data_IF_747941277223
#
_entry.id   IF_747941277223
#
_cell.length_a   1.000
_cell.length_b   1.000
_cell.length_c   1.000
_cell.angle_alpha   90.00
_cell.angle_beta   90.00
_cell.angle_gamma   90.00
#
_symmetry.space_group_name_H-M   'P 1'
#
loop_
_entity.id
_entity.type
_entity.pdbx_description
1 polymer ?
#
# COMPACT_ATOMS: atom_id res chain seq x y z
N UNK A 1 11.19 25.87 -4.68
CA UNK A 1 10.73 24.79 -4.38
C UNK A 1 10.19 24.74 -2.87
N UNK A 2 8.74 23.92 -2.68
CA UNK A 2 7.87 23.50 -1.48
C UNK A 2 8.14 22.20 -1.65
N UNK A 3 8.36 21.38 -0.14
CA UNK A 3 8.13 20.32 -0.11
C UNK A 3 6.50 19.60 -0.57
N UNK A 4 6.25 18.40 -1.39
CA UNK A 4 5.02 18.45 -1.16
C UNK A 4 4.33 17.34 0.29
N UNK A 5 3.55 17.70 0.68
CA UNK A 5 3.23 16.55 1.61
C UNK A 5 2.94 15.47 1.17
N UNK A 6 3.10 14.19 1.84
CA UNK A 6 2.58 12.65 1.33
C UNK A 6 1.58 12.16 2.62
N UNK A 7 0.75 11.68 2.12
CA UNK A 7 -0.50 11.30 2.82
C UNK A 7 -0.30 9.85 3.06
N UNK A 8 0.04 9.10 4.21
CA UNK A 8 -0.12 7.60 3.53
C UNK A 8 -1.04 6.75 4.31
N UNK A 9 -1.42 6.02 2.98
CA UNK A 9 -2.88 5.13 3.11
C UNK A 9 -2.48 4.05 3.65
N UNK A 10 -2.57 3.44 5.08
CA UNK A 10 -2.57 2.15 5.34
C UNK A 10 -2.95 0.88 4.91
N UNK A 11 -3.85 0.95 4.54
CA UNK A 11 -4.47 -0.66 3.33
C UNK A 11 -5.11 0.59 2.49
N UNK A 12 -4.47 -0.03 1.21
CA UNK A 12 -5.74 0.40 0.28
C UNK A 12 -5.51 -1.01 -0.75
N UNK A 13 -6.56 -1.19 -1.92
CA UNK A 13 -6.95 -2.20 -2.21
C UNK A 13 -7.38 -2.04 -3.82
N UNK A 14 -6.96 -3.00 -4.69
CA UNK A 14 -6.89 -3.10 -6.14
C UNK A 14 -7.88 -4.25 -6.58
N UNK A 15 -8.45 -4.25 -7.09
CA UNK A 15 -9.94 -5.44 -7.84
C UNK A 15 -9.24 -5.75 -9.16
N UNK A 16 -8.93 -6.52 -9.99
CA UNK A 16 -8.54 -7.39 -10.67
C UNK A 16 -9.60 -8.15 -11.63
N UNK A 17 -10.61 -7.63 -12.26
CA UNK A 17 -11.58 -8.63 -12.63
C UNK A 17 -12.07 -8.33 -14.16
N UNK A 18 -11.15 -8.37 -15.17
CA UNK A 18 -10.47 -8.42 -16.17
C UNK A 18 -10.19 -10.08 -16.79
N UNK A 19 -10.50 -10.16 -17.84
CA UNK A 19 -9.55 -11.61 -17.81
C UNK A 19 -9.77 -11.53 -19.31
N UNK A 20 -8.65 -12.47 -20.08
CA UNK A 20 -8.54 -12.76 -21.37
C UNK A 20 -8.96 -14.25 -21.47
N UNK A 21 -9.79 -14.94 -20.88
CA UNK A 21 -9.90 -16.30 -20.75
C UNK A 21 -11.84 -16.29 -20.71
N UNK A 22 -12.50 -16.24 -22.17
CA UNK A 22 -14.18 -16.55 -21.66
C UNK A 22 -14.19 -17.27 -20.84
N UNK A 23 -14.28 -18.52 -20.40
CA UNK A 23 -14.11 -19.76 -19.56
C UNK A 23 -14.36 -19.20 -17.95
N UNK A 24 -13.05 -18.07 -17.68
CA UNK A 24 -12.61 -17.88 -16.09
C UNK A 24 -14.35 -17.31 -15.68
N UNK A 25 -15.34 -16.69 -16.77
CA UNK A 25 -16.76 -15.61 -16.01
C UNK A 25 -16.28 -14.58 -15.44
N UNK A 26 -15.60 -13.99 -15.42
CA UNK A 26 -14.82 -12.76 -14.76
C UNK A 26 -14.90 -11.80 -15.78
N UNK A 27 -15.34 -10.39 -15.72
CA UNK A 27 -14.83 -9.90 -16.29
C UNK A 27 -14.93 -9.29 -18.42
N UNK A 28 -14.73 -8.65 -18.80
CA UNK A 28 -14.77 -8.89 -20.48
C UNK A 28 -13.21 -9.43 -20.80
N UNK A 29 -13.28 -10.26 -21.43
CA UNK A 29 -12.13 -10.73 -22.58
C UNK A 29 -11.43 -9.22 -23.17
N UNK A 30 -12.27 -8.27 -23.77
CA UNK A 30 -11.47 -7.78 -24.49
C UNK A 30 -11.76 -6.13 -23.63
N UNK A 31 -10.50 -5.75 -23.05
CA UNK A 31 -10.20 -4.50 -22.50
C UNK A 31 -10.36 -3.42 -23.65
N UNK A 32 -11.63 -2.41 -23.32
CA UNK A 32 -11.39 -1.18 -23.17
C UNK A 32 -9.53 0.00 -23.22
N UNK A 33 -8.85 -0.80 -22.99
CA UNK A 33 -7.79 -0.06 -22.28
C UNK A 33 -6.59 -0.13 -23.09
N UNK A 34 -7.26 -0.58 -24.73
CA UNK A 34 -6.18 -0.66 -25.71
C UNK A 34 -4.59 -1.80 -25.38
N UNK A 35 -4.81 -2.50 -23.94
CA UNK A 35 -4.12 -3.56 -23.43
C UNK A 35 -4.35 -4.77 -24.18
N UNK A 36 -3.22 -5.47 -24.84
CA UNK A 36 -3.32 -6.93 -25.12
C UNK A 36 -2.84 -8.07 -24.36
N UNK A 37 -3.53 -8.75 -24.05
CA UNK A 37 -2.64 -10.07 -23.00
C UNK A 37 -1.37 -10.46 -23.43
N UNK A 38 -0.49 -9.95 -22.05
CA UNK A 38 1.01 -9.99 -21.82
C UNK A 38 1.78 -9.00 -22.39
N UNK A 39 0.75 -7.90 -22.65
CA UNK A 39 1.55 -6.53 -22.92
C UNK A 39 2.21 -5.94 -21.77
N UNK A 40 3.91 -6.20 -22.29
CA UNK A 40 4.44 -5.49 -21.07
C UNK A 40 4.64 -3.42 -20.75
N UNK A 41 4.48 -2.95 -19.93
CA UNK A 41 5.09 -3.16 -18.70
C UNK A 41 3.87 -3.58 -17.89
N UNK A 42 2.87 -2.90 -18.24
CA UNK A 42 1.38 -2.81 -17.48
C UNK A 42 0.21 -3.87 -17.68
N UNK A 43 -0.06 -5.05 -17.34
CA UNK A 43 -1.08 -5.63 -17.19
C UNK A 43 -2.54 -5.27 -16.54
N UNK A 44 -3.65 -5.12 -16.80
CA UNK A 44 -4.29 -5.32 -16.07
C UNK A 44 -5.46 -6.33 -16.08
N UNK A 45 -5.37 -7.51 -16.78
CA UNK A 45 -5.88 -8.83 -16.74
C UNK A 45 -5.22 -9.43 -15.74
N UNK A 46 -6.10 -10.41 -14.60
CA UNK A 46 -5.49 -11.68 -13.92
C UNK A 46 -4.36 -12.46 -14.31
N UNK A 47 -4.94 -12.85 -15.91
CA UNK A 47 -3.49 -13.65 -16.32
C UNK A 47 -2.54 -12.80 -17.08
N UNK A 48 -2.38 -11.61 -17.07
CA UNK A 48 -1.21 -10.90 -17.33
C UNK A 48 -0.12 -11.01 -16.03
N UNK A 49 1.31 -11.12 -16.48
CA UNK A 49 2.38 -11.65 -16.11
C UNK A 49 2.71 -10.68 -14.69
N UNK A 50 2.78 -9.08 -15.81
CA UNK A 50 2.69 -8.19 -14.54
C UNK A 50 1.66 -7.57 -14.92
N UNK A 51 0.91 -7.08 -13.44
CA UNK A 51 -0.02 -6.17 -13.14
C UNK A 51 -0.12 -5.04 -12.32
N UNK A 52 -0.17 -3.92 -13.17
CA UNK A 52 -0.05 -2.84 -12.45
C UNK A 52 -1.13 -2.35 -11.42
N UNK A 53 -0.87 -1.62 -10.20
CA UNK A 53 -1.14 -1.24 -9.13
C UNK A 53 -2.14 0.07 -9.11
N UNK A 54 -1.66 0.44 -10.26
CA UNK A 54 -2.30 1.77 -10.81
C UNK A 54 -1.87 3.55 -9.42
N UNK A 55 -1.41 2.96 -9.03
CA UNK A 55 -0.15 3.89 -7.83
C UNK A 55 1.06 4.11 -8.41
N UNK A 56 1.36 5.23 -8.25
CA UNK A 56 3.19 5.13 -8.74
C UNK A 56 4.11 5.34 -7.25
N UNK A 57 3.20 5.69 -5.94
CA UNK A 57 3.64 5.50 -4.83
C UNK A 57 3.34 4.38 -3.72
N UNK A 58 3.78 2.67 -3.96
CA UNK A 58 3.32 1.73 -3.32
C UNK A 58 4.30 1.17 -2.89
N UNK A 59 4.30 0.65 -1.04
CA UNK A 59 5.32 1.52 -0.56
C UNK A 59 5.52 -0.57 0.19
N UNK A 60 4.29 -1.22 0.17
CA UNK A 60 4.55 -2.45 0.40
C UNK A 60 3.15 -3.59 -0.38
N UNK A 61 3.17 -4.74 -0.12
CA UNK A 61 1.34 -5.38 -0.02
C UNK A 61 1.72 -6.13 0.85
N UNK A 62 -0.10 -6.34 1.74
CA UNK A 62 -0.39 -6.72 2.77
C UNK A 62 -0.56 -8.35 2.17
N UNK A 63 -1.00 -8.67 1.33
CA UNK A 63 -1.45 -9.69 0.71
C UNK A 63 -2.51 -9.54 -0.56
N UNK A 64 -2.43 -10.75 -1.43
CA UNK A 64 -2.94 -11.08 -2.92
C UNK A 64 -3.59 -12.21 -2.73
N UNK A 65 -5.12 -11.97 -3.17
CA UNK A 65 -6.25 -12.76 -2.58
C UNK A 65 -7.34 -13.41 -4.14
N UNK A 66 -7.23 -14.79 -4.65
CA UNK A 66 -8.03 -14.62 -5.71
C UNK A 66 -9.54 -15.36 -4.72
N UNK A 67 -10.11 -14.84 -5.53
CA UNK A 67 -11.53 -15.56 -5.47
C UNK A 67 -11.74 -17.28 -5.45
N UNK A 68 -12.58 -17.77 -4.94
CA UNK A 68 -13.32 -19.53 -4.55
C UNK A 68 -14.04 -19.41 -5.94
N UNK A 69 -14.97 -18.48 -6.42
CA UNK A 69 -16.14 -17.91 -7.42
C UNK A 69 -16.10 -16.45 -7.77
N UNK A 70 -17.28 -15.96 -8.35
CA UNK A 70 -17.07 -15.30 -9.34
C UNK A 70 -17.08 -13.58 -8.48
N UNK A 71 -16.81 -13.67 -7.03
CA UNK A 71 -17.20 -12.85 -6.27
C UNK A 71 -15.93 -11.70 -6.29
N UNK A 72 -16.62 -10.98 -5.72
CA UNK A 72 -15.04 -9.69 -5.63
C UNK A 72 -14.37 -10.70 -4.37
N UNK A 73 -13.04 -11.08 -4.87
CA UNK A 73 -12.42 -11.66 -3.37
C UNK A 73 -12.13 -10.91 -1.90
N UNK A 74 -11.78 -10.94 -1.16
CA UNK A 74 -11.50 -10.80 0.31
C UNK A 74 -10.65 -10.98 1.11
N UNK A 75 -9.98 -10.37 1.91
CA UNK A 75 -8.79 -10.99 2.76
C UNK A 75 -9.69 -11.94 3.61
N UNK A 76 -9.36 -12.47 4.92
CA UNK A 76 -10.62 -13.57 5.79
C UNK A 76 -11.22 -12.43 6.54
N UNK A 77 -12.42 -12.78 6.93
CA UNK A 77 -12.97 -12.04 7.45
C UNK A 77 -13.57 -12.83 8.99
N UNK A 78 -14.05 -11.63 10.02
CA UNK A 78 -14.36 -11.63 11.26
C UNK A 78 -15.53 -11.12 12.30
N UNK A 79 -16.62 -11.78 12.28
CA UNK A 79 -17.43 -11.08 13.24
C UNK A 79 -16.88 -10.80 14.29
N UNK A 80 -17.27 -9.81 14.94
CA UNK A 80 -16.96 -9.36 16.67
C UNK A 80 -18.34 -9.17 17.10
N UNK A 81 -18.10 -9.66 18.64
CA UNK A 81 -19.18 -8.88 19.15
C UNK A 81 -18.25 -8.37 20.19
N UNK A 82 -19.45 -7.87 21.49
CA UNK A 82 -18.86 -7.40 22.70
C UNK A 82 -17.68 -6.58 22.58
N UNK A 83 -18.00 -5.37 21.57
CA UNK A 83 -16.43 -4.73 20.72
C UNK A 83 -16.80 -3.34 21.67
N UNK A 84 -16.10 -3.45 22.66
CA UNK A 84 -15.56 -2.71 24.01
C UNK A 84 -16.37 -2.21 24.94
N UNK A 85 -16.70 -2.60 25.89
CA UNK A 85 -18.19 -1.95 26.92
C UNK A 85 -18.50 -0.53 26.64
N UNK A 86 -18.10 0.34 25.83
CA UNK A 86 -18.51 1.90 25.22
C UNK A 86 -18.56 1.71 23.99
N UNK A 87 -18.38 1.00 23.10
CA UNK A 87 -18.19 0.73 21.73
C UNK A 87 -19.08 -0.55 21.10
N UNK A 88 -20.47 -0.80 20.64
CA UNK A 88 -20.90 -1.47 20.01
C UNK A 88 -20.56 -1.20 18.45
N UNK A 89 -19.56 -1.16 17.68
CA UNK A 89 -19.64 -1.02 16.52
C UNK A 89 -17.99 -1.07 15.89
N UNK A 90 -17.63 -1.50 14.56
CA UNK A 90 -16.04 -1.46 13.95
C UNK A 90 -15.80 -0.04 13.59
N UNK A 91 -16.92 0.98 14.08
CA UNK A 91 -16.41 2.52 13.68
C UNK A 91 -15.05 3.04 14.35
N UNK A 92 -15.07 2.79 15.35
CA UNK A 92 -13.93 3.22 16.15
C UNK A 92 -12.44 2.95 15.46
N UNK A 93 -12.30 1.63 14.86
CA UNK A 93 -11.16 0.73 14.54
C UNK A 93 -10.01 1.64 13.18
N UNK A 94 -8.84 1.46 13.81
CA UNK A 94 -8.12 2.06 12.72
C UNK A 94 -7.80 1.20 11.69
N UNK A 95 -8.07 1.67 10.68
CA UNK A 95 -7.68 0.21 9.01
C UNK A 95 -5.74 0.59 9.39
N UNK A 96 -5.58 -0.72 8.79
CA UNK A 96 -3.98 -0.77 9.35
C UNK A 96 -3.57 -1.14 10.36
N UNK A 97 -4.27 -1.26 11.64
CA UNK A 97 -3.79 -1.48 12.98
C UNK A 97 -4.00 -3.30 13.00
N UNK A 98 -2.75 -3.29 13.97
CA UNK A 98 -2.66 -4.66 14.28
C UNK A 98 -3.78 -5.25 15.21
N UNK A 99 -4.02 -6.17 14.92
CA UNK A 99 -5.07 -7.21 15.75
C UNK A 99 -4.41 -8.36 16.63
N UNK A 100 -4.01 -8.41 17.65
CA UNK A 100 -3.62 -9.62 18.30
C UNK A 100 -4.55 -10.68 19.00
N UNK A 101 -4.55 -12.41 18.92
CA UNK A 101 -5.54 -12.80 19.78
C UNK A 101 -4.71 -13.33 20.87
N UNK A 102 -5.42 -13.00 22.17
CA UNK A 102 -5.12 -12.98 23.58
C UNK A 102 -4.62 -14.90 23.61
N UNK A 103 -4.95 -15.87 22.80
CA UNK A 103 -5.64 -17.12 23.33
C UNK A 103 -4.49 -17.67 22.35
N UNK A 104 -4.67 -17.59 21.00
CA UNK A 104 -3.48 -18.23 20.11
C UNK A 104 -2.49 -17.51 19.67
N UNK A 105 -2.40 -16.46 20.26
CA UNK A 105 -1.12 -15.33 19.93
C UNK A 105 -0.86 -15.35 18.55
N UNK A 106 -2.18 -15.06 17.78
CA UNK A 106 -2.64 -14.62 15.92
C UNK A 106 -2.50 -13.49 16.36
N UNK A 107 -1.83 -12.55 15.19
CA UNK A 107 -1.50 -11.40 14.38
C UNK A 107 -1.85 -10.81 13.06
N UNK A 108 -2.33 -9.96 12.93
CA UNK A 108 -3.06 -9.76 11.74
C UNK A 108 -3.24 -8.39 11.25
N UNK A 109 -3.34 -7.84 10.42
CA UNK A 109 -3.54 -6.21 9.92
C UNK A 109 -5.15 -5.77 10.21
N UNK A 110 -5.89 -5.12 10.48
CA UNK A 110 -7.11 -4.80 10.10
C UNK A 110 -6.81 -4.36 8.61
N UNK A 111 -7.66 -4.61 7.63
CA UNK A 111 -7.54 -4.36 6.63
C UNK A 111 -9.25 -3.33 5.92
N UNK A 112 -10.15 -4.01 6.14
CA UNK A 112 -11.56 -3.22 5.92
C UNK A 112 -12.34 -3.34 7.05
N UNK A 113 -13.36 -2.16 7.27
CA UNK A 113 -14.63 -2.80 7.91
C UNK A 113 -15.64 -2.98 6.98
N UNK A 114 -16.56 -3.92 6.76
CA UNK A 114 -17.26 -4.41 5.95
C UNK A 114 -19.17 -3.99 6.58
N UNK A 115 -18.84 -3.94 7.97
CA UNK A 115 -20.40 -3.72 8.88
C UNK A 115 -19.79 -2.91 10.00
N UNK A 116 -21.11 -3.13 11.17
CA UNK A 116 -20.96 -2.80 12.30
C UNK A 116 -20.05 -3.31 13.51
N UNK A 117 -20.28 -4.71 12.95
CA UNK A 117 -19.38 -6.04 13.45
C UNK A 117 -18.50 -7.10 12.66
N UNK A 118 -18.39 -6.61 11.50
CA UNK A 118 -17.33 -7.80 10.65
C UNK A 118 -16.39 -6.75 9.85
N UNK A 119 -15.28 -7.20 9.96
CA UNK A 119 -14.51 -6.79 9.48
C UNK A 119 -13.67 -7.83 8.57
N UNK A 120 -12.58 -7.58 7.61
CA UNK A 120 -11.35 -8.15 7.09
C UNK A 120 -10.28 -7.93 7.95
N UNK A 121 -9.21 -8.60 7.68
CA UNK A 121 -8.14 -8.82 8.47
C UNK A 121 -7.17 -9.60 7.07
N UNK A 122 -5.69 -9.45 7.55
CA UNK A 122 -4.81 -10.09 6.85
C UNK A 122 -3.07 -10.99 8.46
N UNK A 123 -3.42 -12.03 8.03
CA UNK A 123 -2.31 -12.80 8.85
C UNK A 123 -0.65 -11.73 8.76
N UNK A 124 -0.13 -11.93 9.78
CA UNK A 124 1.25 -11.23 9.85
C UNK A 124 2.13 -12.27 10.47
N UNK A 125 1.38 -13.22 11.17
CA UNK A 125 1.94 -14.43 11.69
C UNK A 125 1.47 -16.02 11.12
N UNK A 126 1.77 -17.17 11.50
CA UNK A 126 1.37 -18.24 11.05
C UNK A 126 0.29 -18.58 11.97
N UNK A 127 0.18 -17.87 13.13
CA UNK A 127 -0.78 -18.26 14.02
C UNK A 127 -2.61 -17.97 13.47
N UNK A 128 -2.98 -18.87 13.54
CA UNK A 128 -5.02 -18.89 13.36
C UNK A 128 -5.55 -18.09 14.43
N UNK A 129 -6.03 -17.31 14.16
CA UNK A 129 -7.15 -16.91 15.53
C UNK A 129 -8.38 -18.51 15.73
N UNK A 130 -9.35 -18.06 16.66
CA UNK A 130 -10.06 -18.99 17.47
C UNK A 130 -11.57 -18.18 17.25
N UNK A 131 -13.15 -18.99 16.65
CA UNK A 131 -14.23 -18.86 17.07
C UNK A 131 -13.88 -18.58 19.04
N UNK A 132 -14.81 -17.40 19.67
CA UNK A 132 -14.72 -17.16 20.70
C UNK A 132 -13.42 -16.65 21.83
N UNK A 133 -12.26 -16.23 20.80
CA UNK A 133 -11.30 -15.72 21.13
C UNK A 133 -11.21 -14.06 21.34
N UNK A 134 -10.75 -13.37 22.62
CA UNK A 134 -10.27 -12.00 22.02
C UNK A 134 -9.70 -11.58 21.76
N UNK A 135 -9.96 -11.02 21.00
CA UNK A 135 -9.13 -10.30 20.15
C UNK A 135 -8.53 -8.78 21.08
N UNK A 136 -7.41 -7.78 20.84
CA UNK A 136 -7.21 -6.69 21.05
C UNK A 136 -6.60 -6.18 19.88
N UNK A 137 -6.80 -5.16 19.50
CA UNK A 137 -6.40 -3.35 18.66
C UNK A 137 -5.56 -2.95 19.43
N UNK A 138 -4.26 -2.77 18.53
CA UNK A 138 -3.21 -2.49 19.77
C UNK A 138 -3.65 -0.77 19.13
N UNK A 139 -3.95 0.17 18.55
CA UNK A 139 -3.68 1.47 18.67
C UNK A 139 -5.13 2.21 18.73
N UNK A 140 -6.44 1.28 18.75
CA UNK A 140 -7.27 2.26 19.26
C UNK A 140 -7.50 1.54 20.77
N UNK A 141 -6.83 -0.08 20.91
CA UNK A 141 -6.87 0.01 22.05
C UNK A 141 -8.32 -0.41 22.52
N UNK A 142 -9.35 -1.12 21.34
CA UNK A 142 -10.80 -1.83 21.42
C UNK A 142 -10.14 -3.02 21.69
N UNK A 143 -11.19 -4.02 22.29
CA UNK A 143 -11.31 -5.45 22.19
C UNK A 143 -12.24 -5.83 21.78
N UNK A 144 -12.58 -7.25 21.51
CA UNK A 144 -13.80 -7.56 20.77
C UNK A 144 -13.82 -9.29 20.60
N UNK A 145 -15.14 -10.37 20.87
CA UNK A 145 -14.74 -11.54 21.08
C UNK A 145 -14.90 -12.05 19.29
N UNK A 146 -14.25 -12.57 19.01
CA UNK A 146 -14.86 -13.33 17.72
C UNK A 146 -15.83 -14.56 17.75
N UNK A 147 -16.98 -13.76 16.84
CA UNK A 147 -17.80 -15.04 17.16
C UNK A 147 -18.23 -15.87 15.57
N UNK A 148 -17.71 -15.74 14.65
CA UNK A 148 -17.31 -16.30 13.39
C UNK A 148 -16.32 -15.96 12.28
N UNK A 149 -15.24 -16.35 12.37
CA UNK A 149 -14.38 -16.96 11.11
C UNK A 149 -14.75 -17.24 9.81
N UNK A 150 -14.30 -16.15 8.38
CA UNK A 150 -14.81 -16.81 6.87
C UNK A 150 -13.23 -16.56 6.26
N UNK A 151 -13.08 -17.60 5.85
CA UNK A 151 -12.10 -17.77 4.52
C UNK A 151 -11.99 -18.14 3.09
N UNK A 152 -13.01 -17.35 2.75
CA UNK A 152 -13.51 -17.83 1.36
C UNK A 152 -12.85 -17.55 0.28
N UNK A 153 -11.77 -16.76 0.78
CA UNK A 153 -10.71 -16.63 -0.98
C UNK A 153 -9.15 -16.80 -0.37
N UNK A 154 -8.59 -17.23 -1.34
CA UNK A 154 -7.05 -17.97 -1.53
C UNK A 154 -5.96 -16.94 -1.29
N UNK A 155 -4.73 -16.92 -0.75
CA UNK A 155 -4.00 -15.76 -0.39
C UNK A 155 -2.64 -16.79 -1.26
N UNK A 156 -2.51 -15.50 -2.46
CA UNK A 156 -1.50 -15.84 -3.46
C UNK A 156 -0.40 -14.98 -4.02
N UNK A 157 0.00 -14.36 -2.42
CA UNK A 157 1.08 -13.61 -2.34
C UNK A 157 2.07 -13.84 -2.63
N UNK A 158 2.69 -15.32 -1.95
CA UNK A 158 3.33 -15.91 -2.38
C UNK A 158 3.67 -16.37 -3.29
N UNK A 159 2.57 -15.97 -4.62
CA UNK A 159 3.46 -16.01 -6.33
C UNK A 159 3.69 -15.30 -7.14
N UNK A 160 3.93 -13.93 -6.05
CA UNK A 160 4.00 -12.98 -6.89
C UNK A 160 5.14 -12.12 -6.46
N UNK A 161 5.95 -11.39 -6.91
CA UNK A 161 6.90 -10.63 -6.89
C UNK A 161 6.34 -9.00 -6.56
N UNK A 162 6.95 -8.29 -5.77
CA UNK A 162 6.61 -6.54 -5.86
C UNK A 162 7.94 -5.47 -6.52
N UNK A 163 7.07 -4.53 -7.43
CA UNK A 163 8.21 -3.78 -7.11
C UNK A 163 7.49 -2.51 -7.17
N UNK A 164 8.17 -1.89 -6.38
CA UNK A 164 7.45 -0.15 -5.78
C UNK A 164 7.05 1.12 -6.83
N UNK A 165 7.83 0.08 -8.09
CA UNK A 165 7.70 1.06 -9.26
C UNK A 165 8.45 2.49 -9.26
N UNK A 166 9.68 2.48 -8.32
CA UNK A 166 10.61 3.89 -8.39
C UNK A 166 11.74 3.12 -9.39
N UNK A 167 11.47 4.27 -10.17
CA UNK A 167 12.11 4.69 -11.12
C UNK A 167 13.36 5.76 -11.52
N UNK A 168 14.78 5.41 -12.08
CA UNK A 168 15.84 6.69 -11.59
C UNK A 168 15.11 7.95 -12.42
N UNK A 169 14.04 8.15 -13.55
CA UNK A 169 13.73 9.25 -13.92
C UNK A 169 12.27 9.33 -13.49
N UNK A 170 11.72 8.62 -13.24
CA UNK A 170 9.80 9.13 -12.40
C UNK A 170 9.67 8.36 -11.48
N UNK A 171 8.51 8.74 -10.72
CA UNK A 171 7.56 7.72 -10.10
C UNK A 171 6.89 6.80 -10.83
N UNK A 172 6.85 5.72 -11.41
CA UNK A 172 6.14 4.60 -12.27
C UNK A 172 5.31 4.25 -11.48
N UNK A 173 4.42 3.24 -11.77
CA UNK A 173 3.17 2.80 -10.84
C UNK A 173 4.22 1.38 -9.96
N UNK A 174 3.85 1.05 -8.77
CA UNK A 174 3.64 -0.08 -8.23
C UNK A 174 3.12 -1.11 -9.55
N UNK A 175 4.16 -2.24 -8.90
CA UNK A 175 3.35 -3.63 -9.86
C UNK A 175 3.82 -4.62 -9.00
N UNK A 176 2.84 -6.07 -9.78
CA UNK A 176 3.40 -7.44 -9.10
C UNK A 176 3.40 -8.13 -10.18
N UNK A 177 4.27 -9.11 -10.22
CA UNK A 177 5.32 -9.91 -11.17
C UNK A 177 5.15 -11.22 -10.42
N UNK A 178 3.92 -12.08 -11.22
CA UNK A 178 3.95 -13.58 -11.25
C UNK A 178 5.28 -14.14 -11.51
N UNK A 179 5.08 -14.91 -10.75
CA UNK A 179 6.50 -16.25 -10.64
C UNK A 179 6.48 -16.61 -11.89
N UNK A 180 7.73 -17.36 -12.51
CA UNK A 180 7.68 -18.36 -13.39
C UNK A 180 6.52 -19.69 -13.16
N UNK A 181 6.87 -19.89 -11.88
CA UNK A 181 6.55 -21.38 -11.64
C UNK A 181 5.25 -21.29 -11.12
N UNK A 182 4.64 -20.04 -10.52
CA UNK A 182 3.03 -19.89 -10.23
C UNK A 182 2.40 -19.65 -11.35
N UNK A 183 1.27 -20.72 -11.05
CA UNK A 183 -0.14 -20.83 -12.80
C UNK A 183 -0.66 -19.73 -12.29
N UNK A 184 -1.47 -19.51 -14.02
CA UNK A 184 -2.25 -17.81 -13.73
C UNK A 184 -3.81 -17.90 -13.01
N UNK A 185 -3.99 -17.06 -12.35
CA UNK A 185 -4.88 -16.95 -11.82
C UNK A 185 -6.13 -17.04 -12.38
N UNK A 186 -7.58 -17.36 -12.43
CA UNK A 186 -8.45 -17.72 -13.21
C UNK A 186 -9.78 -17.10 -12.57
N UNK A 187 -9.93 -16.58 -11.44
CA UNK A 187 -10.69 -15.83 -10.79
C UNK A 187 -10.51 -14.15 -11.12
N UNK A 188 -11.13 -13.51 -10.03
CA UNK A 188 -10.56 -11.91 -9.65
C UNK A 188 -9.59 -12.01 -8.69
N UNK A 189 -9.19 -10.97 -9.10
CA UNK A 189 -7.85 -10.82 -7.85
C UNK A 189 -8.18 -9.49 -6.64
N UNK A 190 -7.63 -9.69 -5.71
CA UNK A 190 -7.47 -8.50 -4.62
C UNK A 190 -6.38 -8.49 -4.37
N UNK A 191 -5.78 -7.07 -4.39
CA UNK A 191 -4.28 -6.71 -4.02
C UNK A 191 -4.52 -5.87 -2.79
N UNK A 192 -4.56 -6.09 -2.02
CA UNK A 192 -3.73 -5.09 -0.50
C UNK A 192 -2.97 -4.70 -0.67
N UNK A 193 -2.71 -3.44 -0.51
CA UNK A 193 -1.53 -2.66 0.15
C UNK A 193 -1.32 -1.34 0.20
N UNK A 194 0.16 -0.94 0.80
CA UNK A 194 0.00 0.39 1.40
C UNK A 194 0.84 1.10 0.54
N UNK A 195 0.11 2.38 0.32
CA UNK A 195 0.36 3.29 -0.41
C UNK A 195 0.43 4.88 0.16
N UNK A 196 1.11 5.68 -0.68
CA UNK A 196 1.19 7.31 -0.59
C UNK A 196 0.57 7.91 -1.25
N UNK A 197 -0.01 8.95 -0.91
CA UNK A 197 -0.72 10.21 -2.01
C UNK A 197 -0.34 11.78 -1.59
N UNK A 198 -0.41 12.30 -2.60
CA UNK A 198 -0.39 13.95 -1.96
C UNK A 198 -1.71 14.80 -1.70
N UNK A 199 -1.66 15.39 -1.05
CA UNK A 199 -3.09 16.18 -1.03
C UNK A 199 -3.06 17.07 -2.03
N UNK A 200 -4.33 16.96 -2.85
CA UNK A 200 -4.49 17.72 -4.04
C UNK A 200 -4.72 19.42 -3.90
N UNK A 201 -4.51 19.98 -2.83
CA UNK A 201 -4.23 20.98 -2.03
C UNK A 201 -3.11 21.66 -1.97
N UNK A 202 -2.76 20.79 -1.70
CA UNK A 202 -0.84 21.02 -1.57
C UNK A 202 -0.29 21.70 -2.70
N UNK A 203 0.34 22.82 -3.13
CA UNK A 203 1.25 23.31 -4.03
C UNK A 203 2.40 22.83 -4.01
N UNK A 204 3.29 21.90 -3.31
CA UNK A 204 4.83 21.91 -3.31
C UNK A 204 4.71 21.03 -4.62
N UNK A 205 5.73 20.91 -4.71
CA UNK A 205 6.47 20.67 -6.48
C UNK A 205 7.98 19.59 -6.35
N UNK A 206 8.35 19.11 -4.98
CA UNK A 206 9.63 18.36 -4.73
C UNK A 206 8.94 17.40 -3.50
N UNK A 207 9.76 16.45 -3.38
CA UNK A 207 9.77 15.57 -2.61
C UNK A 207 11.06 15.61 -1.62
N UNK A 208 11.21 15.82 -0.42
CA UNK A 208 11.95 15.67 0.64
C UNK A 208 11.41 14.99 1.95
N UNK A 209 12.48 15.10 3.10
CA UNK A 209 12.31 14.17 4.10
C UNK A 209 11.44 14.58 4.92
N UNK A 210 10.90 16.45 4.57
CA UNK A 210 9.70 16.99 4.98
C UNK A 210 8.57 16.36 4.17
N UNK A 211 8.39 15.51 3.08
CA UNK A 211 7.36 15.04 3.00
C UNK A 211 7.27 13.78 3.15
N UNK A 212 7.54 12.98 4.19
CA UNK A 212 7.71 11.98 5.15
C UNK A 212 6.55 12.02 6.84
N UNK A 213 6.31 12.88 7.19
CA UNK A 213 6.55 13.65 8.38
C UNK A 213 5.49 12.28 9.09
N UNK A 214 4.86 11.72 8.64
CA UNK A 214 4.03 10.68 9.37
C UNK A 214 4.58 9.11 9.13
N UNK A 215 5.20 8.87 8.67
CA UNK A 215 5.85 7.70 8.04
C UNK A 215 7.09 7.20 8.73
N UNK A 216 6.81 5.63 8.90
CA UNK A 216 8.36 5.47 9.92
C UNK A 216 9.70 5.39 8.58
N UNK A 217 10.80 6.01 9.67
CA UNK A 217 11.85 6.69 8.73
C UNK A 217 11.93 5.08 8.03
N UNK A 218 12.28 4.07 8.86
CA UNK A 218 13.47 2.40 8.38
C UNK A 218 12.41 1.68 7.67
N UNK A 219 11.48 1.59 7.78
CA UNK A 219 10.36 0.18 7.08
C UNK A 219 9.40 0.99 5.82
N UNK A 220 9.38 2.06 5.79
CA UNK A 220 8.25 2.76 5.47
C UNK A 220 8.75 3.76 3.74
N UNK A 221 9.71 4.03 3.78
CA UNK A 221 10.02 5.09 2.94
C UNK A 221 11.29 4.04 1.97
N UNK A 222 10.44 3.98 0.76
CA UNK A 222 11.36 3.63 -0.52
C UNK A 222 12.67 4.23 -0.66
N UNK A 223 13.48 3.84 -1.79
CA UNK A 223 14.46 3.79 -2.31
C UNK A 223 14.49 3.90 -3.81
N UNK A 224 15.67 4.71 -4.04
CA UNK A 224 16.20 4.06 -5.59
C UNK A 224 17.47 3.99 -5.51
N UNK A 225 17.85 2.88 -6.10
CA UNK A 225 19.51 2.73 -6.16
C UNK A 225 20.11 2.46 -4.74
N UNK A 226 19.25 2.27 -3.52
CA UNK A 226 19.83 2.13 -2.63
C UNK A 226 19.97 2.65 -2.22
N UNK A 227 19.78 3.96 -2.15
CA UNK A 227 19.25 5.54 -1.56
C UNK A 227 18.11 5.57 -1.13
N UNK A 228 17.63 6.07 -0.04
CA UNK A 228 16.45 6.53 1.05
C UNK A 228 16.12 7.51 0.01
N UNK A 229 14.42 7.65 -0.30
CA UNK A 229 13.91 9.24 -0.79
C UNK A 229 13.81 9.80 0.35
N UNK A 230 13.78 9.32 1.50
CA UNK A 230 14.37 10.64 2.77
C UNK A 230 15.66 11.26 2.58
N UNK A 231 16.37 10.35 2.22
CA UNK A 231 17.91 11.14 2.27
C UNK A 231 18.43 12.04 1.00
N UNK A 232 17.24 12.13 -0.05
CA UNK A 232 17.50 12.96 -0.55
C UNK A 232 16.39 14.67 -1.20
N UNK A 233 17.06 15.36 -1.97
CA UNK A 233 15.77 15.96 -2.67
C UNK A 233 15.49 15.75 -4.10
N UNK A 234 13.84 14.61 -4.03
CA UNK A 234 13.33 13.88 -4.64
C UNK A 234 12.74 14.72 -6.12
N UNK A 235 13.12 15.34 -7.11
CA UNK A 235 12.51 16.28 -8.09
C UNK A 235 12.12 15.46 -9.45
N UNK A 236 11.84 14.15 -9.23
CA UNK A 236 11.33 13.59 -10.23
C UNK A 236 9.51 13.32 -10.59
N UNK A 237 9.37 13.48 -11.96
CA UNK A 237 8.15 13.74 -11.78
C UNK A 237 6.95 12.25 -11.50
N UNK A 238 6.08 12.61 -11.08
CA UNK A 238 5.03 11.38 -10.31
C UNK A 238 4.00 11.07 -11.85
N UNK A 239 3.93 9.98 -11.98
CA UNK A 239 2.52 9.37 -13.05
C UNK A 239 1.76 9.59 -12.15
N UNK A 240 0.35 9.78 -12.77
CA UNK A 240 -1.37 9.84 -12.42
C UNK A 240 -1.54 8.36 -11.80
N UNK A 241 -2.65 8.61 -10.61
CA UNK A 241 -2.95 7.40 -10.45
C UNK A 241 -4.09 6.65 -11.63
N UNK A 242 -4.26 5.82 -12.01
CA UNK A 242 -4.95 4.51 -12.89
C UNK A 242 -5.39 4.01 -12.13
N UNK A 243 -6.87 3.96 -12.08
CA UNK A 243 -7.90 3.07 -11.71
C UNK A 243 -8.31 2.11 -13.04
N UNK A 244 -8.04 0.44 -12.71
CA UNK A 244 -7.90 -0.24 -13.82
C UNK A 244 -9.23 -0.95 -13.82
N UNK A 245 -10.11 -1.14 -13.22
CA UNK A 245 -11.50 -1.50 -13.18
C UNK A 245 -12.50 -0.29 -13.77
N UNK A 246 -12.12 0.94 -13.47
CA UNK A 246 -13.11 2.20 -14.36
C UNK A 246 -12.90 2.45 -15.48
N UNK A 247 -11.53 2.69 -15.85
CA UNK A 247 -10.73 3.29 -16.81
C UNK A 247 -10.87 2.43 -17.74
N UNK A 248 -10.88 2.86 -19.56
CA UNK A 248 -11.06 2.29 -20.42
C UNK A 248 -9.72 3.18 -21.45
N UNK A 249 -9.27 3.57 -20.70
CA UNK A 249 -7.69 4.38 -21.07
C UNK A 249 -6.39 2.82 -20.63
N UNK A 250 -5.55 2.95 -21.21
CA UNK A 250 -4.78 2.28 -21.04
C UNK A 250 -3.30 3.21 -20.39
N UNK A 251 -3.13 2.44 -19.30
CA UNK A 251 -1.92 3.36 -18.79
C UNK A 251 -0.38 3.57 -19.16
N UNK A 252 -0.36 2.97 -20.78
CA UNK A 252 0.46 2.64 -21.76
C UNK A 252 0.40 3.73 -22.84
N UNK A 253 -0.98 5.09 -23.04
CA UNK A 253 -1.24 5.80 -23.50
C UNK A 253 -0.55 7.49 -23.33
N UNK A 254 0.68 7.48 -24.18
CA UNK A 254 1.53 8.09 -24.49
C UNK A 254 0.78 9.77 -23.92
N UNK A 255 0.13 10.14 -24.54
CA UNK A 255 -0.74 11.24 -24.43
C UNK A 255 -1.88 11.50 -23.11
N UNK A 256 -2.17 10.26 -22.85
CA UNK A 256 -3.21 10.15 -21.54
C UNK A 256 -2.61 10.46 -20.37
N UNK A 257 -1.06 10.25 -19.98
CA UNK A 257 -0.54 10.15 -19.07
C UNK A 257 0.15 11.09 -18.79
N UNK A 258 -0.28 11.48 -16.81
CA UNK A 258 0.12 12.80 -16.21
C UNK A 258 1.18 12.53 -15.08
N UNK A 259 1.98 13.62 -15.13
CA UNK A 259 3.15 12.85 -13.98
C UNK A 259 2.91 14.46 -12.32
N UNK A 260 1.41 14.37 -12.31
CA UNK A 260 1.17 14.87 -10.64
C UNK A 260 0.20 14.02 -10.30
N UNK A 261 -0.40 14.15 -9.08
CA UNK A 261 -1.61 13.57 -8.24
C UNK A 261 -2.80 14.25 -8.50
N UNK A 262 -2.90 14.81 -9.61
CA UNK A 262 -4.24 15.73 -9.78
C UNK A 262 -4.76 15.59 -11.00
N UNK A 263 -4.44 14.50 -12.09
CA UNK A 263 -4.68 13.78 -12.98
C UNK A 263 -4.33 14.88 -14.43
N UNK A 264 -3.60 15.79 -14.16
CA UNK A 264 -2.98 17.18 -15.26
C UNK A 264 -1.82 16.71 -15.96
N UNK A 265 -1.13 17.36 -16.33
CA UNK A 265 0.05 16.80 -17.33
C UNK A 265 1.29 18.00 -16.30
N UNK A 266 2.19 17.50 -15.62
CA UNK A 266 3.31 18.05 -15.10
C UNK A 266 3.40 19.40 -15.71
N UNK A 267 3.25 20.55 -15.12
CA UNK A 267 4.02 21.89 -15.19
C UNK A 267 5.13 22.03 -15.08
N UNK A 268 5.48 22.07 -13.68
CA UNK A 268 7.13 21.72 -13.19
C UNK A 268 8.01 20.94 -12.97
N UNK A 269 7.69 20.25 -14.16
CA UNK A 269 9.17 19.33 -14.99
C UNK A 269 10.18 20.64 -15.53
N UNK A 270 11.55 19.70 -15.28
CA UNK A 270 12.56 20.64 -15.71
C UNK A 270 13.05 20.12 -16.71
N UNK A 271 12.93 21.56 -17.69
CA UNK A 271 12.95 21.44 -19.02
C UNK A 271 15.10 20.53 -19.15
N UNK A 272 15.47 20.02 -20.66
CA UNK A 272 16.34 19.49 -21.04
C UNK A 272 17.16 20.66 -21.03
N UNK A 273 18.51 20.33 -20.44
CA UNK A 273 19.62 21.34 -20.08
C UNK A 273 19.58 22.62 -19.13
N UNK A 274 18.20 22.75 -18.86
CA UNK A 274 18.18 23.67 -17.71
C UNK A 274 18.51 23.44 -16.37
N UNK A 275 19.36 24.34 -15.50
CA UNK A 275 19.78 24.20 -14.16
C UNK A 275 18.85 24.75 -12.71
N UNK A 276 18.82 23.81 -12.22
CA UNK A 276 18.28 24.06 -10.72
C UNK A 276 19.30 24.81 -9.58
N UNK A 277 19.22 25.75 -9.57
CA UNK A 277 19.52 25.88 -8.06
C UNK A 277 18.94 25.99 -6.47
N UNK A 278 18.87 25.23 -5.39
CA UNK A 278 18.18 25.17 -4.30
C UNK A 278 18.94 25.14 -3.30
N UNK A 279 18.24 25.71 -2.21
CA UNK A 279 18.94 25.94 -0.94
C UNK A 279 18.21 24.86 0.04
N UNK A 280 18.66 24.26 0.97
CA UNK A 280 18.04 23.39 1.54
C UNK A 280 18.61 23.24 3.06
N UNK A 281 18.41 22.52 4.08
CA UNK A 281 18.60 22.32 5.19
C UNK A 281 18.55 20.42 5.27
N UNK A 282 19.54 20.29 5.77
CA UNK A 282 19.35 18.28 6.09
C UNK A 282 19.95 17.86 7.63
N UNK A 283 19.29 16.95 7.82
CA UNK A 283 20.10 16.54 9.25
C UNK A 283 21.17 15.92 8.66
N UNK A 284 22.18 16.13 9.84
CA UNK A 284 23.30 15.11 10.18
C UNK A 284 23.25 13.97 11.23
N UNK A 285 23.45 12.74 11.04
CA UNK A 285 23.91 11.87 11.74
C UNK A 285 24.22 12.32 13.01
N UNK A 286 23.82 11.52 14.21
CA UNK A 286 23.88 11.66 15.64
C UNK A 286 24.00 10.14 16.34
N UNK A 287 25.25 9.95 16.99
CA UNK A 287 24.98 8.83 18.00
C UNK A 287 24.77 9.44 19.25
N UNK A 288 23.93 9.83 19.79
CA UNK A 288 23.28 9.94 21.33
C UNK A 288 23.57 8.92 22.12
N UNK A 289 23.81 8.85 23.39
CA UNK A 289 23.63 8.06 24.68
C UNK A 289 22.32 8.34 25.98
N UNK A 290 21.63 7.23 25.47
CA UNK A 290 20.80 7.04 26.71
C UNK A 290 20.92 6.15 27.87
N UNK A 291 20.83 6.89 29.18
CA UNK A 291 22.03 6.42 30.57
C UNK A 291 20.67 6.15 31.51
N UNK A 292 20.25 5.58 32.48
CA UNK A 292 19.93 6.04 33.54
C UNK A 292 20.74 6.27 34.73
N UNK A 293 20.52 7.08 35.39
CA UNK A 293 21.20 7.86 36.40
C UNK A 293 20.47 7.30 37.70
N UNK A 294 21.47 7.42 38.60
CA UNK A 294 21.13 6.58 40.02
C UNK A 294 20.12 6.80 40.63
N UNK A 295 19.45 7.84 40.69
CA UNK A 295 17.91 8.42 40.79
C UNK A 295 17.27 7.59 40.17
N UNK A 296 17.29 6.96 39.17
CA UNK A 296 16.06 6.06 37.83
C UNK A 296 16.00 6.79 37.30
N UNK A 297 16.09 7.77 36.88
CA UNK A 297 15.77 9.10 35.69
C UNK A 297 16.33 8.41 34.59
N UNK A 298 15.95 8.47 33.68
CA UNK A 298 16.48 8.43 31.95
C UNK A 298 17.06 9.53 31.79
N UNK A 299 18.30 9.87 31.19
CA UNK A 299 18.78 11.17 30.53
C UNK A 299 19.39 10.55 29.11
N UNK A 300 19.65 11.53 28.35
CA UNK A 300 20.06 11.34 26.91
C UNK A 300 21.58 12.59 26.88
N UNK A 301 22.36 12.15 26.72
CA UNK A 301 23.90 13.11 26.37
C UNK A 301 23.85 12.60 24.53
N UNK A 302 23.47 13.96 23.87
CA UNK A 302 23.92 14.39 22.32
C UNK A 302 24.97 14.20 22.11
N UNK A 303 25.24 13.45 20.81
CA UNK A 303 26.32 13.55 20.24
C UNK A 303 26.72 14.52 19.32
N UNK A 304 27.64 14.55 18.70
CA UNK A 304 28.21 15.84 17.90
C UNK A 304 27.80 15.65 16.71
N UNK A 305 26.62 16.02 15.77
CA UNK A 305 26.37 15.91 14.23
C UNK A 305 27.52 15.69 13.61
N UNK A 306 27.56 14.48 12.39
CA UNK A 306 28.93 14.23 11.56
C UNK A 306 28.23 13.86 10.21
#
# INVERSE_FOLDING_TARGET
PKAKKKIKNRVNSLIVDKSTNPASGIGSTTANDGLTYGTYPYGTRVQDKILTLGSPDVMKIHGIYESANLEVPSAPKMVLSDINSQSTTTTELIVGEYITGQNTGAIACYAERLSDSQITFIYKNDSVFAEGETVKFKESGIEGVITTLDATSFEIGGEYTFSTGQEKTIYDYGSITRKPEAEAPNKKIKVYFESAYYDSTDDGDITTVNSYDNFDYGNDIMGVDGISNADIIDIRPRVADYIVSESSRSPLEFYGRTFNNEGQTATNILASDEAIVASFSFYLGRIDRIYLTKEGVFQAKYGVPA
#
